data_IF_302569379662
#
_entry.id   IF_302569379662
#
_cell.length_a   1.000
_cell.length_b   1.000
_cell.length_c   1.000
_cell.angle_alpha   90.00
_cell.angle_beta   90.00
_cell.angle_gamma   90.00
#
_symmetry.space_group_name_H-M   'P 1'
#
loop_
_entity.id
_entity.type
_entity.pdbx_description
1 polymer ?
#
# COMPACT_ATOMS: atom_id res chain seq x y z
N UNK A 1 -6.04 16.49 12.81
CA UNK A 1 -5.41 16.40 11.70
C UNK A 1 -5.36 14.54 11.15
N UNK A 2 -6.04 14.47 10.19
CA UNK A 2 -6.04 12.92 9.63
C UNK A 2 -4.52 12.52 9.40
N UNK A 3 -4.40 11.65 10.08
CA UNK A 3 -2.69 10.81 9.56
C UNK A 3 -2.93 9.50 8.67
N UNK A 4 -2.43 10.24 7.58
CA UNK A 4 -1.97 8.92 6.22
C UNK A 4 -1.03 8.42 6.44
N UNK A 5 -0.54 6.96 5.86
CA UNK A 5 0.49 6.19 5.61
C UNK A 5 0.55 6.24 4.26
N UNK A 6 2.23 7.00 3.69
CA UNK A 6 2.83 6.44 2.45
C UNK A 6 4.06 4.86 2.74
N UNK A 7 3.58 4.75 1.53
CA UNK A 7 4.61 3.58 1.79
C UNK A 7 5.33 4.11 0.39
N UNK A 8 6.93 4.48 0.19
CA UNK A 8 7.58 3.89 -0.90
C UNK A 8 8.20 2.58 -1.26
N UNK A 9 8.49 2.19 -2.49
CA UNK A 9 8.81 0.64 -3.00
C UNK A 9 7.69 -0.35 -2.68
N UNK A 10 6.66 0.11 -2.66
CA UNK A 10 5.51 -0.76 -2.44
C UNK A 10 5.22 -1.55 -3.32
N UNK A 11 5.84 -2.13 -4.22
CA UNK A 11 6.00 -3.11 -5.48
C UNK A 11 6.80 -3.98 -5.34
N UNK A 12 7.27 -3.78 -3.54
CA UNK A 12 8.22 -5.28 -3.48
C UNK A 12 7.62 -6.18 -2.44
N UNK A 13 8.68 -7.02 -2.30
CA UNK A 13 7.67 -8.53 -1.51
C UNK A 13 7.71 -7.88 -0.23
N UNK A 14 8.11 -6.87 0.47
CA UNK A 14 7.42 -6.63 1.55
C UNK A 14 6.89 -5.25 1.65
N UNK A 15 7.09 -4.63 0.84
CA UNK A 15 6.08 -3.30 0.30
C UNK A 15 4.51 -3.98 0.28
N UNK A 16 4.59 -4.85 -1.15
CA UNK A 16 3.21 -5.46 -1.18
C UNK A 16 1.78 -6.16 0.10
N UNK A 17 2.81 -7.17 0.93
CA UNK A 17 2.41 -7.54 2.11
C UNK A 17 2.13 -6.43 3.16
N UNK A 18 3.03 -5.59 3.42
CA UNK A 18 2.93 -4.45 4.16
C UNK A 18 1.95 -3.21 3.50
N UNK A 19 1.48 -3.11 2.43
CA UNK A 19 0.08 -2.23 2.26
C UNK A 19 -1.01 -2.96 2.48
N UNK A 20 -1.17 -4.56 2.16
CA UNK A 20 -2.42 -5.30 2.38
C UNK A 20 -2.38 -4.76 3.69
N UNK A 21 -1.56 -5.42 4.45
CA UNK A 21 -2.06 -5.50 6.09
C UNK A 21 -2.13 -4.15 6.58
N UNK A 22 -1.61 -3.05 6.36
CA UNK A 22 -1.97 -1.67 6.67
C UNK A 22 -3.13 -1.13 6.20
N UNK A 23 -3.82 -1.68 4.92
CA UNK A 23 -5.11 -1.49 4.45
C UNK A 23 -6.09 -2.05 5.04
N UNK A 24 -6.36 -3.51 5.57
CA UNK A 24 -6.69 -4.30 6.42
C UNK A 24 -7.22 -3.41 7.94
N UNK A 25 -5.88 -2.80 8.52
CA UNK A 25 -6.01 -2.29 9.72
C UNK A 25 -6.59 -1.20 10.00
N UNK A 26 -6.08 0.01 8.55
CA UNK A 26 -6.64 1.36 8.47
C UNK A 26 -7.55 1.96 7.68
N UNK A 27 -8.28 0.74 6.68
CA UNK A 27 -8.87 1.45 5.71
C UNK A 27 -7.84 1.93 4.01
N UNK A 28 -8.30 1.55 3.39
CA UNK A 28 -7.57 1.90 2.35
C UNK A 28 -7.51 3.50 1.71
N UNK A 29 -8.13 4.42 1.92
CA UNK A 29 -8.35 5.58 2.52
C UNK A 29 -7.24 6.51 2.83
N UNK A 30 -6.97 5.27 3.84
CA UNK A 30 -5.66 5.97 4.73
C UNK A 30 -4.24 5.44 4.63
N UNK A 31 -4.14 4.50 3.58
CA UNK A 31 -2.81 4.00 2.81
C UNK A 31 -2.59 4.01 1.11
N UNK A 32 -1.36 5.21 0.98
CA UNK A 32 -1.04 5.33 -0.26
C UNK A 32 0.13 5.01 -0.34
N UNK A 33 -0.28 3.28 -1.40
CA UNK A 33 0.99 3.33 -1.91
C UNK A 33 1.32 3.53 -2.95
N UNK A 34 3.66 3.73 -3.23
CA UNK A 34 3.80 4.72 -4.61
C UNK A 34 5.55 3.53 -4.77
N UNK A 35 5.59 3.50 -5.90
CA UNK A 35 6.36 2.96 -6.46
C UNK A 35 7.66 3.44 -8.21
N UNK A 36 8.63 2.81 -8.39
CA UNK A 36 8.33 3.20 -9.68
C UNK A 36 8.14 2.55 -10.73
N UNK A 37 8.15 1.32 -10.50
CA UNK A 37 6.92 0.06 -11.17
C UNK A 37 5.90 0.15 -11.16
N UNK A 38 4.83 -0.31 -12.19
CA UNK A 38 3.20 -0.75 -11.55
C UNK A 38 3.34 -2.31 -10.61
N UNK A 39 2.22 -1.85 -9.58
CA UNK A 39 1.96 -2.98 -9.35
C UNK A 39 1.24 -4.14 -9.71
N UNK A 40 1.50 -5.63 -9.36
CA UNK A 40 0.78 -6.54 -9.88
C UNK A 40 -0.89 -6.10 -9.39
N UNK A 41 -1.40 -7.42 -9.98
CA UNK A 41 -2.77 -7.40 -9.65
C UNK A 41 -3.34 -7.48 -8.08
N UNK A 42 -3.06 -7.67 -7.56
CA UNK A 42 -3.24 -8.12 -6.28
C UNK A 42 -3.22 -6.86 -5.16
N UNK A 43 -2.03 -5.82 -5.38
CA UNK A 43 -1.70 -4.92 -5.14
C UNK A 43 -2.70 -3.33 -5.70
N UNK A 44 -3.10 -3.68 -7.00
CA UNK A 44 -4.05 -2.83 -7.58
C UNK A 44 -5.60 -3.27 -7.62
N UNK A 45 -5.85 -4.47 -6.82
CA UNK A 45 -7.57 -4.91 -6.59
C UNK A 45 -7.78 -4.72 -4.71
N UNK A 46 -6.70 -4.56 -4.02
CA UNK A 46 -7.04 -4.54 -2.81
C UNK A 46 -7.34 -3.08 -2.55
#
# INVERSE_FOLDING_TARGET
MHKSILILGACGQIGTELTLALREKYGNEQVVASDIREGNDALLSS
#
